data_IF_676561069167
#
_entry.id   IF_676561069167
#
_cell.length_a   1.000
_cell.length_b   1.000
_cell.length_c   1.000
_cell.angle_alpha   90.00
_cell.angle_beta   90.00
_cell.angle_gamma   90.00
#
_symmetry.space_group_name_H-M   'P 1'
#
loop_
_entity.id
_entity.type
_entity.pdbx_description
1 polymer ?
#
# COMPACT_ATOMS: atom_id res chain seq x y z
N UNK A 1 -10.28 9.87 25.64
CA UNK A 1 -10.95 9.24 24.46
C UNK A 1 -10.96 7.85 24.91
N UNK A 2 -12.44 6.88 24.49
CA UNK A 2 -12.54 5.86 25.52
C UNK A 2 -12.23 4.51 24.50
N UNK A 3 -11.69 3.08 24.94
CA UNK A 3 -11.45 2.24 23.66
C UNK A 3 -12.20 2.35 22.56
N UNK A 4 -13.68 2.02 23.13
CA UNK A 4 -14.54 2.35 21.32
C UNK A 4 -14.51 3.48 20.27
N UNK A 5 -14.19 3.97 20.80
CA UNK A 5 -13.91 5.39 20.01
C UNK A 5 -12.93 5.43 19.29
N UNK A 6 -12.03 4.90 19.76
CA UNK A 6 -10.41 4.56 19.28
C UNK A 6 -10.12 3.52 18.34
N UNK A 7 -11.07 2.21 18.36
CA UNK A 7 -11.53 1.28 17.96
C UNK A 7 -12.12 1.84 16.55
N UNK A 8 -13.25 2.71 17.03
CA UNK A 8 -14.12 3.20 15.78
C UNK A 8 -13.09 4.12 14.82
N UNK A 9 -12.74 4.78 15.31
CA UNK A 9 -11.63 5.83 14.49
C UNK A 9 -10.67 4.74 13.84
N UNK A 10 -9.87 3.92 14.56
CA UNK A 10 -8.92 2.74 13.72
C UNK A 10 -9.77 2.24 12.41
N UNK A 11 -11.44 1.58 12.94
CA UNK A 11 -11.80 1.25 11.84
C UNK A 11 -12.50 2.18 10.75
N UNK A 12 -12.18 3.38 10.86
CA UNK A 12 -12.38 4.66 9.85
C UNK A 12 -11.41 4.83 8.73
N UNK A 13 -10.10 5.01 9.51
CA UNK A 13 -8.96 4.81 8.67
C UNK A 13 -8.56 4.00 7.80
N UNK A 14 -8.83 2.39 8.48
CA UNK A 14 -8.81 1.28 7.65
C UNK A 14 -9.85 0.83 6.23
N UNK A 15 -10.62 1.83 6.50
CA UNK A 15 -11.68 1.85 5.39
C UNK A 15 -11.03 3.15 4.33
N UNK A 16 -10.93 3.93 5.19
CA UNK A 16 -10.10 5.22 4.28
C UNK A 16 -9.02 4.43 3.21
N UNK A 17 -8.39 3.92 4.26
CA UNK A 17 -6.89 3.34 3.67
C UNK A 17 -7.25 2.33 2.60
N UNK A 18 -8.24 1.65 2.68
CA UNK A 18 -9.15 0.56 1.35
C UNK A 18 -8.89 1.24 0.10
N UNK A 19 -9.68 2.55 0.12
CA UNK A 19 -10.55 3.26 -0.48
C UNK A 19 -9.20 4.10 -1.68
N UNK A 20 -8.61 4.90 -0.70
CA UNK A 20 -7.10 5.21 -1.52
C UNK A 20 -6.40 4.22 -2.01
N UNK A 21 -5.86 3.15 -1.64
CA UNK A 21 -5.46 2.03 -2.07
C UNK A 21 -5.86 2.31 -3.73
N UNK A 22 -7.04 2.04 -3.79
CA UNK A 22 -7.87 1.75 -5.48
C UNK A 22 -7.77 3.21 -6.26
N UNK A 23 -7.85 4.46 -5.65
CA UNK A 23 -7.53 5.45 -6.34
C UNK A 23 -6.37 6.15 -6.64
N UNK A 24 -5.62 6.39 -5.39
CA UNK A 24 -4.50 7.50 -5.96
C UNK A 24 -3.18 6.40 -5.47
N UNK A 25 -2.98 5.61 -4.18
CA UNK A 25 -1.66 5.20 -3.46
C UNK A 25 -1.22 5.83 -2.15
N UNK A 26 -1.96 7.18 -2.17
CA UNK A 26 -1.16 8.09 -1.24
C UNK A 26 -1.90 7.56 0.08
N UNK A 27 -1.44 6.77 0.84
CA UNK A 27 -1.97 6.18 1.89
C UNK A 27 -1.12 6.51 3.46
N UNK A 28 0.08 6.92 3.13
CA UNK A 28 1.03 7.41 4.13
C UNK A 28 0.79 7.72 5.22
N UNK A 29 0.03 8.74 5.10
CA UNK A 29 -0.92 9.60 6.46
C UNK A 29 -1.41 8.97 7.48
N UNK A 30 -2.22 8.15 6.42
CA UNK A 30 -3.73 7.42 7.12
C UNK A 30 -2.86 6.32 8.07
N UNK A 31 -1.84 6.07 7.74
CA UNK A 31 -0.72 4.64 8.33
C UNK A 31 -0.23 5.19 9.34
N UNK A 32 -0.17 6.76 9.23
CA UNK A 32 0.98 7.23 10.40
C UNK A 32 -0.21 7.33 11.49
N UNK A 33 -1.37 7.93 11.00
CA UNK A 33 -2.26 8.17 11.94
C UNK A 33 -2.81 6.60 12.90
N UNK A 34 -3.13 6.24 11.70
CA UNK A 34 -3.35 4.62 12.61
C UNK A 34 -2.62 3.97 13.33
N UNK A 35 -1.43 3.90 13.13
CA UNK A 35 0.14 3.66 14.09
C UNK A 35 -0.23 4.38 15.62
N UNK A 36 -0.56 5.38 15.43
CA UNK A 36 -0.71 6.35 16.55
C UNK A 36 -2.36 5.89 17.55
N UNK A 37 -3.07 5.47 16.73
CA UNK A 37 -4.08 4.79 17.37
C UNK A 37 -3.71 3.76 17.96
N UNK A 38 -3.12 2.70 17.44
CA UNK A 38 -2.74 1.58 18.23
C UNK A 38 -1.48 1.38 19.00
N UNK A 39 -0.63 2.59 19.01
CA UNK A 39 -0.26 3.13 20.34
C UNK A 39 -1.01 3.60 21.26
N UNK A 40 -1.44 4.12 21.57
CA UNK A 40 -2.62 5.06 22.42
C UNK A 40 -3.10 3.88 23.33
N UNK A 41 -3.58 2.62 22.60
CA UNK A 41 -4.70 1.31 22.63
C UNK A 41 -3.61 0.80 23.38
N UNK A 42 -2.84 0.50 22.78
CA UNK A 42 -1.10 -0.26 23.80
C UNK A 42 -0.28 -0.19 25.09
N UNK A 43 -0.55 1.39 24.92
CA UNK A 43 -0.53 2.03 26.51
C UNK A 43 -0.97 2.33 26.90
N UNK A 44 -2.77 2.20 26.43
CA UNK A 44 -3.82 2.36 27.70
C UNK A 44 -3.65 1.34 28.87
N UNK A 45 -4.22 1.89 29.97
CA UNK A 45 -5.01 0.53 30.99
C UNK A 45 -6.18 0.26 30.10
N UNK A 46 -6.30 -0.11 29.59
CA UNK A 46 -7.70 -1.07 29.03
C UNK A 46 -7.60 -2.76 29.26
N UNK A 47 -8.49 -3.28 29.36
CA UNK A 47 -8.98 -4.37 29.85
C UNK A 47 -9.15 -5.12 28.75
N UNK A 48 -8.05 -6.47 28.61
CA UNK A 48 -8.26 -7.33 27.52
C UNK A 48 -9.51 -8.04 27.22
N UNK A 49 -10.60 -8.61 27.74
CA UNK A 49 -11.44 -8.96 27.31
C UNK A 49 -12.43 -7.83 27.01
N UNK A 50 -12.45 -6.35 27.04
CA UNK A 50 -12.78 -5.40 26.69
C UNK A 50 -12.28 -4.91 25.50
N UNK A 51 -10.85 -4.91 24.99
CA UNK A 51 -10.25 -5.08 23.61
C UNK A 51 -10.72 -5.51 23.06
N UNK A 52 -11.11 -7.71 23.33
CA UNK A 52 -11.52 -8.32 22.52
C UNK A 52 -12.76 -8.04 22.34
N UNK A 53 -13.86 -7.54 22.66
CA UNK A 53 -15.55 -7.44 23.18
C UNK A 53 -15.39 -6.93 21.80
N UNK A 54 -15.41 -5.54 22.19
CA UNK A 54 -15.19 -4.25 21.51
C UNK A 54 -14.48 -4.35 20.01
N UNK A 55 -13.69 -5.06 20.03
CA UNK A 55 -12.85 -5.28 18.10
C UNK A 55 -13.80 -6.37 17.66
N UNK A 56 -14.05 -7.38 18.24
CA UNK A 56 -15.17 -8.38 17.80
C UNK A 56 -16.30 -7.66 17.14
N UNK A 57 -17.15 -6.86 18.21
CA UNK A 57 -18.42 -5.66 17.61
C UNK A 57 -18.45 -5.15 16.19
N UNK A 58 -16.77 -4.70 16.14
CA UNK A 58 -17.04 -3.42 15.40
C UNK A 58 -15.68 -4.79 13.65
N UNK A 59 -15.57 -6.06 14.14
CA UNK A 59 -15.31 -6.87 13.04
C UNK A 59 -13.67 -6.42 12.65
N UNK A 60 -13.05 -6.04 13.39
CA UNK A 60 -11.58 -5.66 13.19
C UNK A 60 -10.64 -6.74 12.85
N UNK A 61 -11.18 -7.65 13.05
CA UNK A 61 -10.45 -8.81 12.74
C UNK A 61 -10.32 -9.33 10.93
N UNK A 62 -11.61 -8.83 10.85
CA UNK A 62 -12.05 -9.23 9.35
C UNK A 62 -11.24 -8.54 8.32
N UNK A 63 -11.78 -7.18 8.92
CA UNK A 63 -11.09 -6.05 8.31
C UNK A 63 -10.01 -5.72 7.92
N UNK A 64 -8.80 -6.47 9.04
CA UNK A 64 -7.68 -6.13 8.70
C UNK A 64 -7.12 -7.15 7.37
N UNK A 65 -7.94 -8.80 7.82
CA UNK A 65 -7.56 -9.58 6.95
C UNK A 65 -8.15 -8.85 5.09
N UNK A 66 -8.93 -8.29 5.01
CA UNK A 66 -9.40 -7.43 3.93
C UNK A 66 -8.52 -6.69 3.52
N UNK A 67 -8.30 -5.76 4.47
CA UNK A 67 -7.22 -4.76 3.96
C UNK A 67 -5.64 -5.63 3.49
N UNK A 68 -5.30 -6.78 4.13
CA UNK A 68 -3.96 -7.41 4.34
C UNK A 68 -4.45 -8.19 2.37
N UNK A 69 -5.26 -8.31 1.80
CA UNK A 69 -5.09 -8.96 0.89
C UNK A 69 -5.34 -8.04 -0.23
N UNK A 70 -6.28 -6.58 0.33
CA UNK A 70 -5.90 -5.50 -0.87
C UNK A 70 -4.14 -5.26 -0.92
N UNK A 71 -3.49 -5.24 -0.45
CA UNK A 71 -2.33 -5.05 -0.29
C UNK A 71 -1.47 -6.28 -0.79
N UNK A 72 -1.89 -7.19 -0.73
CA UNK A 72 -1.12 -8.51 -1.81
C UNK A 72 -1.44 -8.09 -2.86
N UNK A 73 -2.93 -7.52 -3.18
CA UNK A 73 -2.93 -7.44 -4.75
C UNK A 73 -2.26 -6.29 -5.35
N UNK A 74 -2.30 -5.18 -5.06
CA UNK A 74 -1.76 -4.20 -5.20
C UNK A 74 0.12 -4.35 -5.21
N UNK A 75 0.32 -4.59 -4.11
CA UNK A 75 2.17 -5.07 -4.26
C UNK A 75 2.47 -6.44 -5.81
N UNK A 76 1.69 -6.73 -6.30
CA UNK A 76 1.58 -7.99 -7.57
C UNK A 76 1.01 -6.86 -8.58
N UNK A 77 0.38 -5.90 -8.78
CA UNK A 77 0.21 -5.12 -9.60
C UNK A 77 1.34 -4.04 -9.60
N UNK A 78 2.03 -3.50 -9.04
CA UNK A 78 3.02 -2.59 -8.98
C UNK A 78 4.07 -3.15 -9.41
N UNK A 79 4.78 -4.28 -8.83
CA UNK A 79 5.53 -5.10 -9.15
C UNK A 79 5.90 -5.55 -10.60
N UNK A 80 4.74 -5.68 -11.26
CA UNK A 80 4.08 -6.09 -12.49
C UNK A 80 4.58 -4.75 -13.83
N UNK A 81 3.98 -3.33 -13.43
CA UNK A 81 4.41 -2.01 -13.52
C UNK A 81 6.05 -1.94 -13.91
N UNK A 82 6.78 -2.33 -12.80
CA UNK A 82 7.84 -2.13 -12.90
C UNK A 82 8.92 -2.88 -13.89
N UNK A 83 8.22 -4.15 -13.81
CA UNK A 83 9.21 -5.03 -14.54
C UNK A 83 9.15 -4.55 -16.21
N UNK A 84 7.45 -3.80 -16.48
CA UNK A 84 7.06 -3.03 -17.92
C UNK A 84 8.34 -2.44 -18.16
N UNK A 85 8.11 -1.37 -17.22
CA UNK A 85 9.22 -0.46 -17.24
C UNK A 85 10.51 -0.62 -17.75
N UNK A 86 11.06 -1.48 -16.62
CA UNK A 86 12.50 -2.49 -17.21
C UNK A 86 12.32 -3.34 -18.68
N UNK A 87 11.44 -3.53 -18.75
CA UNK A 87 11.35 -3.98 -20.45
C UNK A 87 11.29 -2.69 -21.47
N UNK A 88 10.39 -2.22 -21.48
CA UNK A 88 10.64 -1.15 -22.37
C UNK A 88 11.83 -0.07 -22.48
N UNK A 89 12.37 0.14 -21.20
CA UNK A 89 14.09 0.75 -21.30
C UNK A 89 14.50 0.11 -21.86
N UNK A 90 14.83 -1.52 -21.44
CA UNK A 90 16.11 -2.33 -22.49
C UNK A 90 15.59 -1.83 -23.78
N UNK A 91 14.44 -2.42 -24.45
CA UNK A 91 14.13 -2.04 -25.72
C UNK A 91 14.27 -0.91 -26.27
N UNK A 92 14.25 0.20 -25.90
CA UNK A 92 14.62 1.42 -26.12
C UNK A 92 16.09 2.17 -26.21
N UNK A 93 17.01 1.01 -25.23
CA UNK A 93 18.43 0.97 -25.52
C UNK A 93 18.83 0.59 -26.81
N UNK A 94 18.61 -0.84 -26.79
CA UNK A 94 18.76 -1.68 -27.81
C UNK A 94 18.31 -1.08 -28.90
N UNK A 95 16.79 0.29 -29.45
CA UNK A 95 16.96 0.63 -30.37
C UNK A 95 18.02 1.42 -30.70
N UNK A 96 18.17 2.28 -29.51
CA UNK A 96 19.10 3.45 -29.50
C UNK A 96 20.54 3.00 -30.16
N UNK A 97 20.91 1.35 -29.66
CA UNK A 97 21.87 0.95 -30.12
C UNK A 97 22.02 1.01 -31.59
N UNK A 98 21.09 -0.34 -31.83
CA UNK A 98 20.73 -0.06 -33.80
C UNK A 98 20.65 1.10 -34.27
N UNK A 99 20.31 2.41 -33.94
CA UNK A 99 20.45 3.06 -34.59
C UNK A 99 21.75 3.79 -34.68
N UNK A 100 22.19 3.86 -33.51
CA UNK A 100 24.19 4.43 -33.57
C UNK A 100 24.48 3.21 -34.43
N UNK A 101 24.68 1.67 -34.15
CA UNK A 101 24.99 0.76 -35.25
C UNK A 101 24.99 1.06 -36.39
N UNK A 102 23.46 1.50 -37.19
CA UNK A 102 23.68 1.91 -38.43
C UNK A 102 24.02 3.16 -38.70
N UNK A 103 24.60 3.97 -37.82
CA UNK A 103 25.31 5.50 -37.78
C UNK A 103 27.12 5.19 -38.31
N UNK A 104 26.82 4.31 -37.36
CA UNK A 104 28.98 4.16 -37.29
C UNK A 104 29.19 3.38 -38.84
N UNK A 105 27.84 2.54 -39.72
CA UNK A 105 28.40 1.84 -40.97
C UNK A 105 27.75 3.07 -41.74
N UNK A 106 26.95 3.82 -41.99
CA UNK A 106 26.85 5.08 -42.32
C UNK A 106 28.34 5.94 -42.50
N UNK A 107 28.97 6.15 -41.92
CA UNK A 107 30.22 6.82 -41.88
C UNK A 107 31.11 6.20 -43.16
N UNK A 108 30.90 5.74 -43.60
CA UNK A 108 31.65 6.12 -45.40
C UNK A 108 30.85 6.73 -46.37
N UNK A 109 31.47 7.94 -46.72
CA UNK A 109 33.13 8.29 -46.98
C UNK A 109 33.08 9.88 -46.53
#
# INVERSE_FOLDING_TARGET
MNLYEHFKEYRALTLDIMDEIQKNGNIAPLIEEREEIIKVINSGDFDKEDIKKIGNSLELLKLEEELQLIYKKEKIKVKKQIENIKKARKVNENYNNIGNISRIFNKTV
#
